data_IF_043596738955
#
_entry.id   IF_043596738955
#
_cell.length_a   1.000
_cell.length_b   1.000
_cell.length_c   1.000
_cell.angle_alpha   90.00
_cell.angle_beta   90.00
_cell.angle_gamma   90.00
#
_symmetry.space_group_name_H-M   'P 1'
#
loop_
_entity.id
_entity.type
_entity.pdbx_description
1 polymer ?
#
# COMPACT_ATOMS: atom_id res chain seq x y z
N UNK A 1 30.59 63.37 -54.44
CA UNK A 1 30.90 62.67 -53.21
C UNK A 1 30.24 63.23 -51.92
N UNK A 2 29.25 62.47 -51.24
CA UNK A 2 28.62 62.44 -50.25
C UNK A 2 29.73 62.44 -48.80
N UNK A 3 29.55 63.52 -48.01
CA UNK A 3 28.25 62.85 -46.91
C UNK A 3 28.69 63.86 -45.52
N UNK A 4 27.47 64.70 -45.35
CA UNK A 4 26.97 65.55 -44.25
C UNK A 4 27.53 64.67 -42.88
N UNK A 5 27.99 65.10 -41.80
CA UNK A 5 27.75 65.12 -40.96
C UNK A 5 26.68 65.58 -39.60
N UNK A 6 25.76 64.57 -39.50
CA UNK A 6 24.90 64.83 -38.43
C UNK A 6 24.75 64.00 -36.85
N UNK A 7 24.44 65.39 -35.66
CA UNK A 7 24.68 64.27 -34.35
C UNK A 7 23.47 63.47 -33.85
N UNK A 8 24.30 63.01 -33.24
CA UNK A 8 23.61 62.00 -32.16
C UNK A 8 21.74 62.80 -31.49
N UNK A 9 20.72 61.82 -31.37
CA UNK A 9 19.57 61.49 -31.13
C UNK A 9 19.38 60.47 -30.58
N UNK A 10 19.36 60.33 -28.83
CA UNK A 10 19.06 59.40 -28.20
C UNK A 10 17.80 58.00 -28.71
N UNK A 11 17.79 56.91 -27.71
CA UNK A 11 17.10 56.40 -28.47
C UNK A 11 17.45 54.87 -27.72
N UNK A 12 17.35 54.69 -26.38
CA UNK A 12 17.79 53.44 -25.52
C UNK A 12 15.62 52.45 -25.32
N UNK A 13 15.60 51.62 -26.38
CA UNK A 13 14.77 50.95 -25.80
C UNK A 13 14.88 49.73 -25.33
N UNK A 14 14.78 49.57 -23.93
CA UNK A 14 15.25 48.59 -22.97
C UNK A 14 13.69 48.28 -23.24
N UNK A 15 13.28 47.15 -23.94
CA UNK A 15 12.28 46.14 -23.50
C UNK A 15 12.82 45.62 -22.42
N UNK A 16 11.62 45.90 -21.83
CA UNK A 16 11.61 45.20 -20.26
C UNK A 16 10.82 44.22 -20.67
N UNK A 17 11.02 42.65 -19.93
CA UNK A 17 10.48 41.40 -19.28
C UNK A 17 8.80 41.32 -19.52
N UNK A 18 8.49 39.95 -19.76
CA UNK A 18 8.15 39.40 -18.93
C UNK A 18 8.45 38.19 -19.57
N UNK A 19 9.27 37.13 -19.14
CA UNK A 19 8.62 35.83 -19.45
C UNK A 19 8.38 35.15 -18.52
N UNK A 20 6.55 35.03 -18.57
CA UNK A 20 6.19 33.87 -18.01
C UNK A 20 6.87 32.64 -18.02
N UNK A 21 7.89 32.56 -17.06
CA UNK A 21 8.24 31.33 -16.50
C UNK A 21 6.77 30.93 -15.70
N UNK A 22 5.77 29.58 -16.48
CA UNK A 22 5.26 28.73 -15.38
C UNK A 22 5.81 28.87 -14.05
N UNK A 23 5.89 29.47 -12.84
CA UNK A 23 6.16 28.97 -11.41
C UNK A 23 6.06 27.39 -11.71
N UNK A 24 6.67 26.63 -10.83
CA UNK A 24 6.21 25.27 -11.18
C UNK A 24 4.95 24.78 -10.17
N UNK A 25 4.38 24.32 -10.64
CA UNK A 25 2.63 24.76 -9.87
C UNK A 25 3.20 23.39 -8.83
N UNK A 26 3.96 23.35 -7.32
CA UNK A 26 3.62 23.02 -6.60
C UNK A 26 2.70 21.78 -6.10
N UNK A 27 2.38 20.94 -6.78
CA UNK A 27 1.66 19.45 -5.97
C UNK A 27 2.14 19.58 -4.91
N UNK A 28 1.55 18.77 -4.18
CA UNK A 28 1.38 18.56 -2.30
C UNK A 28 2.98 18.18 -2.67
N UNK A 29 3.41 18.82 -2.00
CA UNK A 29 5.04 19.11 -1.42
C UNK A 29 5.32 17.33 -1.13
N UNK A 30 6.65 17.22 -1.85
CA UNK A 30 6.70 15.38 -1.07
C UNK A 30 6.71 15.31 -0.39
N UNK A 31 6.89 16.33 1.13
CA UNK A 31 6.23 16.41 2.50
C UNK A 31 5.31 16.15 3.07
N UNK A 32 4.48 16.81 2.48
CA UNK A 32 2.86 16.79 2.09
C UNK A 32 2.17 15.23 1.64
N UNK A 33 3.16 14.57 0.70
CA UNK A 33 2.82 13.37 -0.10
C UNK A 33 3.02 12.30 0.92
N UNK A 34 4.60 12.04 1.80
CA UNK A 34 4.64 11.37 2.66
C UNK A 34 3.87 11.64 3.96
N UNK A 35 3.12 12.49 4.69
CA UNK A 35 2.80 12.85 5.75
C UNK A 35 1.37 12.32 5.66
N UNK A 36 0.89 12.15 4.32
CA UNK A 36 -0.37 11.72 3.70
C UNK A 36 -0.48 9.95 3.62
N UNK A 37 0.60 9.87 3.13
CA UNK A 37 1.01 8.17 2.67
C UNK A 37 1.36 7.69 4.30
N UNK A 38 1.82 8.18 5.39
CA UNK A 38 1.95 7.49 6.71
C UNK A 38 0.58 7.43 7.37
N UNK A 39 -0.18 8.64 7.28
CA UNK A 39 -1.43 8.79 7.88
C UNK A 39 -2.35 7.44 7.20
N UNK A 40 -2.35 7.16 6.02
CA UNK A 40 -2.54 6.00 5.39
C UNK A 40 -2.15 4.89 5.93
N UNK A 41 -0.98 4.68 5.56
CA UNK A 41 0.06 3.44 6.52
C UNK A 41 -0.73 2.88 7.61
N UNK A 42 -0.27 4.12 8.55
CA UNK A 42 -0.92 4.08 10.35
C UNK A 42 -1.75 2.88 10.53
N UNK A 43 -2.91 3.31 9.74
CA UNK A 43 -4.43 2.93 9.73
C UNK A 43 -4.20 1.62 9.43
N UNK A 44 -3.33 0.87 7.80
CA UNK A 44 -3.43 -0.14 7.38
C UNK A 44 -2.36 -1.03 8.35
N UNK A 45 -1.69 -0.52 9.26
CA UNK A 45 -0.74 -1.25 10.13
C UNK A 45 -1.67 -2.03 11.18
N UNK A 46 -2.61 -1.11 11.55
CA UNK A 46 -3.41 -1.68 12.47
C UNK A 46 -3.93 -3.08 12.04
N UNK A 47 -4.71 -3.09 11.17
CA UNK A 47 -4.75 -4.31 10.34
C UNK A 47 -4.00 -5.07 9.54
N UNK A 48 -2.66 -4.99 9.37
CA UNK A 48 -1.81 -5.93 9.43
C UNK A 48 -1.33 -6.92 10.45
N UNK A 49 -1.39 -6.55 11.32
CA UNK A 49 -1.71 -7.00 13.04
C UNK A 49 -2.58 -7.85 13.52
N UNK A 50 -4.18 -7.29 13.19
CA UNK A 50 -5.24 -8.35 13.50
C UNK A 50 -5.16 -9.23 12.12
N UNK A 51 -4.83 -8.92 11.02
CA UNK A 51 -4.16 -10.53 9.64
C UNK A 51 -3.21 -11.35 10.35
N UNK A 52 -1.88 -10.95 10.63
CA UNK A 52 -0.95 -11.85 10.96
C UNK A 52 -1.58 -12.60 12.37
N UNK A 53 -2.76 -12.14 12.94
CA UNK A 53 -2.88 -12.41 14.03
C UNK A 53 -4.06 -13.95 13.89
N UNK A 54 -5.00 -13.46 13.05
CA UNK A 54 -6.00 -13.91 12.10
C UNK A 54 -5.00 -15.31 11.66
N UNK A 55 -4.11 -15.18 10.82
CA UNK A 55 -3.62 -16.35 10.26
C UNK A 55 -2.29 -17.09 10.71
N UNK A 56 -1.82 -16.82 12.18
CA UNK A 56 -1.52 -17.48 13.07
C UNK A 56 -2.53 -18.18 13.99
N UNK A 57 -3.75 -17.64 13.84
CA UNK A 57 -4.27 -18.53 14.89
C UNK A 57 -5.49 -19.60 13.47
N UNK A 58 -5.32 -19.17 12.39
CA UNK A 58 -5.76 -20.22 11.69
C UNK A 58 -4.93 -21.31 11.08
N UNK A 59 -4.04 -21.27 11.42
CA UNK A 59 -2.83 -22.47 11.38
C UNK A 59 -2.87 -22.99 12.34
N UNK A 60 -2.76 -22.57 13.45
CA UNK A 60 -2.69 -23.36 14.74
C UNK A 60 -3.76 -24.54 14.33
N UNK A 61 -4.77 -23.57 14.64
CA UNK A 61 -6.61 -24.48 14.77
C UNK A 61 -6.46 -25.50 12.98
N UNK A 62 -6.21 -25.23 12.17
CA UNK A 62 -6.92 -25.88 10.68
C UNK A 62 -5.62 -26.41 10.07
N UNK A 63 -4.45 -26.03 10.01
CA UNK A 63 -3.27 -26.43 9.46
C UNK A 63 -3.31 -28.03 9.26
N UNK A 64 -3.29 -28.39 9.97
CA UNK A 64 -3.67 -30.29 10.26
C UNK A 64 -4.72 -31.01 10.27
N UNK A 65 -5.66 -30.24 9.46
CA UNK A 65 -7.61 -30.25 9.86
C UNK A 65 -7.34 -31.44 8.59
N UNK A 66 -7.82 -32.83 9.07
CA UNK A 66 -8.42 -34.00 8.24
C UNK A 66 -6.86 -35.27 8.75
N UNK A 67 -6.19 -35.03 9.02
CA UNK A 67 -4.83 -35.62 9.24
C UNK A 67 -5.17 -36.42 10.15
N UNK A 68 -4.69 -37.60 10.26
CA UNK A 68 -4.93 -38.44 11.47
C UNK A 68 -4.27 -38.58 13.00
N UNK A 69 -4.56 -38.07 13.96
CA UNK A 69 -3.48 -37.31 14.95
C UNK A 69 -3.32 -38.58 15.30
N UNK A 70 -3.37 -39.93 15.12
CA UNK A 70 -2.93 -41.11 15.76
C UNK A 70 -2.00 -42.05 15.53
N UNK A 71 -1.40 -41.37 14.32
CA UNK A 71 -0.69 -42.31 14.20
C UNK A 71 0.72 -41.66 13.55
N UNK A 72 1.08 -40.20 13.55
CA UNK A 72 1.85 -39.45 12.61
C UNK A 72 2.54 -38.22 12.89
N UNK A 73 2.50 -37.87 14.45
CA UNK A 73 2.50 -36.32 14.92
C UNK A 73 3.06 -36.88 16.60
N UNK A 74 3.94 -36.91 16.98
CA UNK A 74 4.08 -36.76 18.53
C UNK A 74 3.65 -35.18 18.68
N UNK A 75 3.07 -35.12 19.92
CA UNK A 75 3.11 -33.47 20.57
C UNK A 75 4.26 -32.41 20.13
N UNK A 76 5.25 -33.11 20.36
CA UNK A 76 6.70 -32.60 19.77
C UNK A 76 6.92 -32.10 18.37
N UNK A 77 6.66 -33.23 17.79
CA UNK A 77 6.70 -32.70 16.31
C UNK A 77 5.55 -31.64 16.01
N UNK A 78 4.18 -31.94 15.84
CA UNK A 78 3.33 -30.80 15.92
C UNK A 78 3.67 -29.12 16.69
N UNK A 79 4.20 -29.39 17.72
CA UNK A 79 4.57 -27.90 18.37
C UNK A 79 5.76 -27.54 17.72
N UNK A 80 6.77 -28.27 17.52
CA UNK A 80 8.17 -27.94 16.32
C UNK A 80 7.42 -26.86 15.27
N UNK A 81 6.43 -27.97 14.24
CA UNK A 81 5.33 -27.49 13.25
C UNK A 81 4.92 -26.39 13.29
N UNK A 82 4.03 -26.26 14.43
CA UNK A 82 3.39 -24.34 14.69
C UNK A 82 4.06 -23.53 15.09
N UNK A 83 5.65 -23.97 15.80
CA UNK A 83 6.37 -22.96 15.58
C UNK A 83 7.56 -22.78 14.55
N UNK A 84 7.66 -23.00 13.55
CA UNK A 84 8.32 -22.98 12.25
C UNK A 84 7.19 -22.35 11.77
N UNK A 85 5.71 -22.10 11.61
CA UNK A 85 4.70 -21.24 11.15
C UNK A 85 4.99 -20.01 11.70
N UNK A 86 4.90 -20.05 13.24
CA UNK A 86 4.46 -19.09 13.78
C UNK A 86 6.35 -17.66 13.51
N UNK A 87 7.41 -18.53 13.36
CA UNK A 87 7.92 -17.88 12.79
C UNK A 87 8.31 -17.68 11.48
N UNK A 88 7.95 -17.89 10.66
CA UNK A 88 7.48 -17.80 9.17
C UNK A 88 6.35 -16.24 9.25
N UNK A 89 5.19 -16.97 10.08
CA UNK A 89 4.69 -15.43 10.12
C UNK A 89 4.58 -14.35 10.30
N UNK A 90 5.47 -14.70 11.65
CA UNK A 90 6.38 -12.95 12.18
C UNK A 90 7.11 -12.39 11.16
N UNK A 91 8.19 -13.23 10.36
CA UNK A 91 8.83 -12.85 9.46
C UNK A 91 8.40 -12.28 8.23
N UNK A 92 6.51 -12.76 7.67
CA UNK A 92 6.18 -12.49 7.21
C UNK A 92 5.70 -10.96 7.16
N UNK A 93 4.87 -10.84 8.11
CA UNK A 93 4.39 -9.75 9.39
C UNK A 93 5.33 -8.40 8.96
N UNK A 94 6.91 -8.57 9.71
CA UNK A 94 7.88 -7.69 9.46
C UNK A 94 8.26 -7.33 7.94
N UNK A 95 8.18 -7.97 7.10
CA UNK A 95 8.54 -7.70 5.28
C UNK A 95 7.23 -7.00 5.08
N UNK A 96 6.17 -6.89 5.34
CA UNK A 96 4.76 -6.72 5.43
C UNK A 96 4.60 -5.68 5.82
N UNK A 97 4.87 -5.02 7.53
CA UNK A 97 5.12 -4.20 7.73
C UNK A 97 6.37 -2.54 7.05
N UNK A 98 7.60 -3.31 6.26
CA UNK A 98 8.53 -2.82 5.64
C UNK A 98 7.91 -2.13 4.20
N UNK A 99 7.16 -2.98 3.51
CA UNK A 99 6.25 -3.05 2.42
C UNK A 99 5.51 -1.79 2.29
N UNK A 100 4.40 -1.84 3.55
CA UNK A 100 3.64 -0.81 3.73
C UNK A 100 3.13 0.69 3.25
N UNK A 101 4.55 1.59 3.58
CA UNK A 101 4.61 2.73 2.85
C UNK A 101 4.74 2.75 2.07
N UNK A 102 5.71 2.23 1.45
CA UNK A 102 5.72 2.46 -0.59
C UNK A 102 4.49 2.05 -1.29
N UNK A 103 3.72 0.65 -0.44
CA UNK A 103 2.91 0.85 -1.84
C UNK A 103 1.78 1.18 -1.29
N UNK A 104 1.53 2.48 -0.10
CA UNK A 104 0.96 3.30 0.06
C UNK A 104 0.89 4.37 -0.76
N UNK A 105 2.23 5.03 -0.54
CA UNK A 105 2.99 6.19 -1.56
C UNK A 105 2.36 5.91 -2.77
N UNK A 106 3.16 4.80 -3.29
CA UNK A 106 2.80 4.45 -4.97
C UNK A 106 1.30 4.37 -5.47
N UNK A 107 0.81 3.66 -4.30
CA UNK A 107 -0.90 3.75 -4.89
C UNK A 107 -1.33 5.11 -4.85
N UNK A 108 -1.01 5.81 -4.46
CA UNK A 108 -2.15 7.35 -3.91
C UNK A 108 -1.09 8.36 -5.42
N UNK A 109 -0.06 8.51 -5.18
CA UNK A 109 0.93 9.09 -5.96
C UNK A 109 1.21 8.60 -6.95
N UNK A 110 1.67 7.36 -7.40
CA UNK A 110 2.74 6.92 -8.92
C UNK A 110 1.75 5.95 -9.41
N UNK A 111 0.79 5.49 -9.14
CA UNK A 111 -0.16 4.39 -9.60
C UNK A 111 -1.20 5.87 -10.39
N UNK A 112 -1.60 5.08 -11.76
CA UNK A 112 -2.95 6.02 -12.46
C UNK A 112 -4.07 5.38 -11.35
N UNK A 113 -5.46 6.22 -11.59
CA UNK A 113 -4.88 7.88 -11.53
C UNK A 113 -3.80 8.75 -10.51
N UNK A 114 -3.05 9.35 -11.22
CA UNK A 114 -2.28 9.93 -10.08
C UNK A 114 -2.39 10.92 -9.38
N UNK A 115 -2.45 10.87 -8.02
CA UNK A 115 -2.96 12.02 -6.97
C UNK A 115 -1.63 13.16 -7.13
N UNK A 116 -1.31 13.38 -8.16
CA UNK A 116 -0.41 14.88 -8.16
C UNK A 116 -1.26 16.11 -9.13
N UNK A 117 -0.04 17.11 -8.69
CA UNK A 117 -0.52 18.46 -9.45
C UNK A 117 -1.68 18.87 -8.28
N UNK A 118 -1.34 20.21 -9.22
CA UNK A 118 -2.08 21.61 -8.42
C UNK A 118 -3.03 21.89 -6.88
N UNK A 119 -1.62 22.10 -5.99
CA UNK A 119 -1.95 22.42 -4.71
C UNK A 119 -1.96 23.54 -4.30
N UNK A 120 -0.84 24.23 -5.33
CA UNK A 120 -1.02 25.65 -4.72
C UNK A 120 -2.22 26.42 -5.23
N UNK A 121 -3.34 26.10 -5.95
CA UNK A 121 -4.33 26.79 -6.77
C UNK A 121 -4.80 25.80 -6.83
N UNK A 122 -5.83 25.25 -5.87
CA UNK A 122 -7.00 24.40 -6.51
C UNK A 122 -8.37 25.30 -6.84
N UNK A 123 -8.90 24.90 -8.36
CA UNK A 123 -9.52 25.39 -9.09
C UNK A 123 -11.16 25.99 -8.32
N UNK A 124 -11.50 24.43 -7.41
CA UNK A 124 -12.92 24.58 -6.65
C UNK A 124 -12.65 25.50 -5.09
N UNK A 125 -11.66 25.15 -4.75
CA UNK A 125 -11.39 25.58 -3.01
C UNK A 125 -10.11 26.61 -2.95
N UNK A 126 -10.30 27.70 -1.88
CA UNK A 126 -9.18 28.24 -1.66
C UNK A 126 -8.40 27.58 -0.67
N UNK A 127 -7.03 27.87 -0.90
CA UNK A 127 -5.62 27.55 0.03
C UNK A 127 -6.04 28.00 1.07
N UNK A 128 -6.51 27.13 2.55
CA UNK A 128 -6.49 27.67 3.58
C UNK A 128 -4.85 28.70 4.52
N UNK A 129 -5.07 29.84 4.67
CA UNK A 129 -3.59 30.05 5.27
C UNK A 129 -3.23 28.53 5.85
N UNK A 130 -1.47 28.89 6.01
CA UNK A 130 -0.64 28.10 6.62
C UNK A 130 -0.65 27.95 8.01
N UNK A 131 -0.89 26.45 8.63
CA UNK A 131 -1.58 26.46 10.10
C UNK A 131 -2.89 26.09 10.11
N UNK A 132 -3.78 26.51 8.96
CA UNK A 132 -5.15 26.20 9.02
C UNK A 132 -5.72 24.94 8.31
N UNK A 133 -6.15 23.96 8.93
CA UNK A 133 -6.72 23.02 8.17
C UNK A 133 -8.01 22.91 7.69
N UNK A 134 -7.82 21.96 6.21
CA UNK A 134 -9.01 22.02 5.21
C UNK A 134 -9.83 21.68 5.60
N UNK A 135 -11.60 22.08 5.32
CA UNK A 135 -12.79 21.86 5.99
C UNK A 135 -13.25 20.73 5.18
N UNK A 136 -14.56 19.63 5.93
CA UNK A 136 -14.98 18.89 4.91
C UNK A 136 -15.46 19.12 3.33
N UNK A 137 -16.29 20.69 4.26
CA UNK A 137 -16.77 21.37 2.81
C UNK A 137 -15.69 22.14 1.55
N UNK A 138 -14.30 21.41 1.91
CA UNK A 138 -13.38 21.85 0.87
C UNK A 138 -13.21 20.43 0.17
N UNK A 139 -13.32 19.38 0.59
CA UNK A 139 -13.71 17.65 0.13
C UNK A 139 -15.03 17.46 -0.63
N UNK A 140 -15.69 18.37 -0.24
CA UNK A 140 -17.30 17.92 -1.18
C UNK A 140 -17.21 18.39 -2.10
N UNK A 141 -16.10 19.78 -2.68
CA UNK A 141 -16.56 20.74 -3.48
C UNK A 141 -15.23 20.07 -4.51
N UNK A 142 -14.26 19.35 -4.51
CA UNK A 142 -13.59 18.93 -5.30
C UNK A 142 -14.61 17.93 -6.34
N UNK A 143 -13.94 17.87 -7.78
CA UNK A 143 -14.77 16.83 -8.59
C UNK A 143 -13.73 16.33 -9.84
N UNK A 144 -11.99 16.24 -9.17
CA UNK A 144 -11.09 16.27 -9.90
C UNK A 144 -9.87 15.80 -9.20
N UNK A 145 -9.59 14.88 -9.82
CA UNK A 145 -7.98 14.27 -9.14
C UNK A 145 -6.87 15.34 -9.20
N UNK A 146 -6.47 15.92 -8.23
CA UNK A 146 -4.84 16.50 -7.52
C UNK A 146 -4.30 15.81 -6.60
N UNK A 147 -3.13 16.18 -6.36
CA UNK A 147 -2.85 16.04 -5.37
C UNK A 147 -3.01 16.23 -3.91
N UNK A 148 -3.79 17.45 -4.49
CA UNK A 148 -4.11 18.39 -2.57
C UNK A 148 -4.92 17.83 -1.59
N UNK A 149 -4.94 17.94 -0.31
CA UNK A 149 -5.92 17.09 0.66
C UNK A 149 -7.30 17.12 0.48
N UNK A 150 -7.75 18.01 0.06
CA UNK A 150 -9.46 18.13 -0.42
C UNK A 150 -9.64 17.21 -1.34
N UNK A 151 -8.97 16.99 -2.80
CA UNK A 151 -9.35 16.14 -3.85
C UNK A 151 -8.68 14.65 -2.93
N UNK A 152 -7.69 14.41 -2.34
CA UNK A 152 -7.63 13.42 -1.54
C UNK A 152 -8.54 12.90 -0.88
N UNK A 153 -9.16 13.67 -0.14
CA UNK A 153 -10.34 13.71 0.70
C UNK A 153 -11.54 13.45 0.04
N UNK A 154 -11.69 13.55 -1.06
CA UNK A 154 -13.09 13.97 -1.84
C UNK A 154 -12.71 12.34 -2.82
N UNK A 155 -11.65 11.49 -3.00
CA UNK A 155 -11.86 10.38 -3.66
C UNK A 155 -11.31 8.87 -2.94
N UNK A 156 -11.49 9.07 -1.54
CA UNK A 156 -11.12 8.63 -0.30
C UNK A 156 -11.65 7.12 -0.47
N UNK A 157 -12.76 7.07 -1.04
CA UNK A 157 -13.47 5.47 -0.88
C UNK A 157 -12.42 4.83 -2.34
N UNK A 158 -12.19 5.66 -3.61
CA UNK A 158 -11.37 4.98 -4.40
C UNK A 158 -9.78 4.55 -4.15
N UNK A 159 -9.55 5.39 -3.10
CA UNK A 159 -8.19 5.62 -2.74
C UNK A 159 -7.70 4.36 -1.35
N UNK A 160 -8.68 4.05 -1.02
CA UNK A 160 -8.83 3.28 0.33
C UNK A 160 -8.98 1.39 -0.45
N UNK A 161 -10.14 1.36 -1.67
CA UNK A 161 -9.98 0.65 -2.30
C UNK A 161 -8.92 -0.14 -2.82
N UNK A 162 -8.18 0.63 -3.67
CA UNK A 162 -6.68 0.95 -4.33
C UNK A 162 -5.93 0.24 -3.69
N UNK A 163 -5.37 0.75 -2.21
CA UNK A 163 -4.59 0.43 -1.40
C UNK A 163 -4.53 -1.15 -1.23
N UNK A 164 -6.41 -1.26 -0.66
CA UNK A 164 -6.57 -2.73 -0.09
C UNK A 164 -6.48 -3.61 -1.00
N UNK A 165 -6.70 -3.11 -2.50
CA UNK A 165 -6.51 -4.21 -3.66
C UNK A 165 -5.05 -4.50 -3.84
N UNK A 166 -4.36 -3.75 -4.00
CA UNK A 166 -2.45 -3.83 -3.82
C UNK A 166 -1.72 -4.55 -2.68
N UNK A 167 -2.51 -4.36 -1.38
CA UNK A 167 -2.23 -5.14 -0.33
C UNK A 167 -2.70 -6.83 -0.58
N UNK A 168 -4.07 -6.62 -0.92
CA UNK A 168 -4.88 -8.33 -1.26
C UNK A 168 -4.14 -8.87 -2.33
N UNK A 169 -3.53 -8.29 -2.86
CA UNK A 169 -1.94 -8.92 -3.78
C UNK A 169 -1.05 -9.68 -3.85
N UNK A 170 -0.37 -8.70 -2.64
CA UNK A 170 0.83 -9.31 -1.64
C UNK A 170 0.94 -10.67 -1.27
N UNK A 171 -0.85 -11.05 -1.10
CA UNK A 171 -0.98 -11.89 -0.08
C UNK A 171 -1.34 -13.19 -1.21
N UNK A 172 -1.12 -12.99 -2.54
CA UNK A 172 -2.18 -14.15 -2.86
C UNK A 172 -0.35 -15.10 -4.04
N UNK A 173 -0.90 -16.08 -4.58
CA UNK A 173 -0.07 -16.72 -5.28
C UNK A 173 -0.11 -16.81 -6.78
N UNK A 174 -0.68 -15.85 -7.32
CA UNK A 174 -0.39 -15.68 -8.91
C UNK A 174 0.68 -16.01 -8.66
N UNK A 175 1.33 -17.28 -9.72
CA UNK A 175 2.52 -17.96 -10.03
C UNK A 175 3.15 -16.69 -11.10
N UNK A 176 2.68 -15.78 -11.05
CA UNK A 176 3.58 -14.71 -12.35
C UNK A 176 4.07 -13.65 -11.44
N UNK A 177 5.15 -14.16 -11.30
CA UNK A 177 6.09 -12.55 -11.62
C UNK A 177 7.06 -12.18 -10.10
N UNK A 178 7.66 -13.40 -8.85
CA UNK A 178 9.12 -12.90 -8.15
C UNK A 178 8.78 -11.67 -7.98
N UNK A 179 7.68 -11.16 -6.85
CA UNK A 179 7.83 -10.35 -6.27
C UNK A 179 8.10 -10.75 -4.55
N UNK A 180 8.96 -10.20 -4.00
CA UNK A 180 9.67 -10.43 -2.62
C UNK A 180 8.45 -9.96 -1.44
N UNK A 181 7.76 -9.27 -1.91
CA UNK A 181 6.40 -9.29 -0.44
C UNK A 181 5.14 -10.56 -0.85
N UNK A 182 5.40 -11.57 -1.65
CA UNK A 182 4.33 -12.58 -1.70
C UNK A 182 4.50 -13.72 -0.16
N UNK A 183 3.55 -13.24 0.54
CA UNK A 183 3.80 -14.01 1.56
C UNK A 183 3.74 -15.84 1.50
N UNK A 184 2.73 -16.10 0.75
CA UNK A 184 2.67 -17.58 1.15
C UNK A 184 4.29 -17.81 -0.31
N UNK A 185 4.72 -17.48 -1.09
CA UNK A 185 5.38 -17.91 -1.85
C UNK A 185 6.92 -17.37 -1.09
N UNK A 186 7.28 -16.92 -0.17
CA UNK A 186 8.56 -16.18 0.48
C UNK A 186 8.46 -16.72 1.90
N UNK A 187 7.20 -17.36 2.63
CA UNK A 187 7.48 -16.98 4.33
C UNK A 187 6.63 -19.00 4.37
N UNK A 188 5.43 -18.86 3.75
CA UNK A 188 4.57 -20.04 4.18
C UNK A 188 4.37 -21.19 3.30
N UNK A 189 4.88 -21.11 2.42
CA UNK A 189 5.36 -22.52 1.55
C UNK A 189 6.61 -23.01 1.53
N UNK A 190 7.72 -22.33 2.18
CA UNK A 190 8.91 -22.93 2.63
C UNK A 190 9.06 -23.15 3.84
N UNK A 191 8.40 -22.50 4.89
CA UNK A 191 8.22 -23.32 6.22
C UNK A 191 7.45 -24.56 5.85
N UNK A 192 6.23 -25.03 5.18
CA UNK A 192 5.62 -25.99 4.90
C UNK A 192 6.84 -26.99 4.42
N UNK A 193 7.32 -26.60 3.43
CA UNK A 193 8.12 -27.30 2.97
C UNK A 193 9.78 -27.82 3.75
N UNK A 194 9.64 -27.09 4.92
CA UNK A 194 10.98 -27.68 5.92
C UNK A 194 10.18 -28.37 7.03
N UNK A 195 8.97 -28.28 7.46
CA UNK A 195 7.97 -29.11 7.87
C UNK A 195 8.40 -30.27 7.55
N UNK A 196 7.70 -30.99 6.24
CA UNK A 196 7.65 -32.04 5.05
C UNK A 196 8.37 -32.50 5.01
N UNK A 197 10.20 -31.71 5.34
CA UNK A 197 11.43 -32.03 5.03
C UNK A 197 11.90 -33.01 6.24
N UNK A 198 11.64 -32.09 7.33
CA UNK A 198 11.75 -32.29 8.95
C UNK A 198 11.44 -33.83 9.21
N UNK A 199 9.70 -33.40 8.72
CA UNK A 199 9.07 -34.57 9.38
C UNK A 199 8.49 -35.24 7.69
N UNK A 200 8.85 -36.52 7.60
CA UNK A 200 8.75 -37.58 6.08
C UNK A 200 7.64 -38.11 6.51
N UNK A 201 7.55 -38.17 7.72
CA UNK A 201 5.57 -39.10 7.81
C UNK A 201 4.31 -38.15 7.56
N UNK A 202 4.89 -36.79 7.45
CA UNK A 202 4.20 -35.71 6.68
C UNK A 202 3.30 -35.73 5.53
N UNK A 203 4.97 -35.91 4.52
CA UNK A 203 4.99 -36.01 2.96
C UNK A 203 3.86 -36.63 2.56
N UNK A 204 3.44 -37.73 3.21
CA UNK A 204 2.13 -38.49 2.46
C UNK A 204 1.21 -37.65 2.23
N UNK A 205 0.53 -37.05 3.41
CA UNK A 205 -0.07 -35.32 3.41
C UNK A 205 0.09 -34.27 2.80
N UNK A 206 1.10 -33.83 1.94
CA UNK A 206 1.60 -33.01 1.35
C UNK A 206 0.04 -31.89 0.52
N UNK A 207 -0.11 -33.10 0.17
CA UNK A 207 -1.57 -32.07 -0.78
C UNK A 207 -2.49 -31.58 -0.14
N UNK A 208 -2.95 -32.79 1.47
CA UNK A 208 -4.14 -31.73 2.23
C UNK A 208 -3.39 -30.59 2.70
N UNK A 209 -2.21 -30.66 3.70
CA UNK A 209 -1.65 -29.80 3.85
C UNK A 209 -1.38 -28.06 3.30
N UNK A 210 -1.14 -28.46 2.05
CA UNK A 210 -1.10 -26.95 1.01
C UNK A 210 -2.20 -26.53 0.88
N UNK A 211 -3.58 -27.79 0.58
CA UNK A 211 -5.17 -27.18 0.26
C UNK A 211 -5.08 -26.93 2.08
N UNK A 212 -4.91 -26.85 3.01
CA UNK A 212 -5.44 -26.73 4.22
C UNK A 212 -4.95 -24.89 4.31
N UNK A 213 -3.73 -24.82 3.56
CA UNK A 213 -2.67 -23.73 4.30
C UNK A 213 -2.97 -22.44 3.17
N UNK A 214 -3.80 -23.19 1.58
CA UNK A 214 -4.50 -22.17 1.19
C UNK A 214 -6.20 -22.11 1.36
N UNK A 215 -6.82 -22.70 1.91
CA UNK A 215 -8.72 -22.16 2.39
C UNK A 215 -7.89 -21.41 3.88
N UNK A 216 -6.87 -21.52 4.78
CA UNK A 216 -6.35 -20.29 5.70
C UNK A 216 -5.93 -18.86 4.88
N UNK A 217 -5.52 -18.97 3.51
CA UNK A 217 -5.06 -18.16 2.80
C UNK A 217 -6.65 -16.95 2.62
N UNK A 218 -7.28 -17.73 2.11
CA UNK A 218 -8.68 -17.64 1.85
C UNK A 218 -9.48 -16.95 2.48
N UNK A 219 -9.58 -17.55 3.83
CA UNK A 219 -10.08 -17.09 4.77
C UNK A 219 -9.75 -15.17 5.21
N UNK A 220 -8.29 -15.50 5.26
CA UNK A 220 -7.96 -14.02 5.52
C UNK A 220 -7.91 -13.09 4.75
N UNK A 221 -7.85 -13.34 3.44
CA UNK A 221 -7.76 -12.39 2.16
C UNK A 221 -9.86 -11.98 2.36
N UNK A 222 -10.29 -12.79 2.52
CA UNK A 222 -11.83 -12.30 2.22
C UNK A 222 -12.06 -11.66 4.01
N UNK A 223 -11.34 -11.96 4.60
CA UNK A 223 -11.42 -10.73 6.01
C UNK A 223 -10.96 -9.17 5.42
N UNK A 224 -10.16 -8.91 4.83
CA UNK A 224 -9.26 -7.85 4.66
C UNK A 224 -10.04 -7.20 3.01
N UNK A 225 -10.74 -8.42 2.47
CA UNK A 225 -11.66 -7.82 1.15
C UNK A 225 -12.78 -7.30 1.90
N UNK A 226 -13.52 -7.80 3.22
CA UNK A 226 -14.22 -7.26 3.94
C UNK A 226 -14.07 -5.76 4.41
N UNK A 227 -13.16 -5.77 5.11
CA UNK A 227 -12.56 -4.68 5.53
C UNK A 227 -12.06 -3.49 4.38
N UNK A 228 -11.81 -3.76 3.38
CA UNK A 228 -11.94 -2.57 2.19
C UNK A 228 -13.17 -2.24 2.01
N UNK A 229 -14.37 -3.22 2.15
CA UNK A 229 -15.68 -2.68 1.51
C UNK A 229 -16.05 -2.26 2.81
N UNK A 230 -15.74 -2.12 4.10
CA UNK A 230 -16.83 -1.77 5.12
C UNK A 230 -16.67 -0.41 5.56
N UNK A 231 -17.39 0.57 5.21
CA UNK A 231 -17.12 2.26 4.91
C UNK A 231 -17.15 2.39 6.62
N UNK A 232 -17.61 1.71 7.95
CA UNK A 232 -17.99 1.95 9.09
C UNK A 232 -16.09 2.21 10.04
N UNK A 233 -15.40 1.24 9.29
CA UNK A 233 -13.85 1.06 10.58
C UNK A 233 -13.28 2.12 9.93
N UNK A 234 -12.95 2.90 8.83
CA UNK A 234 -12.00 4.17 8.77
C UNK A 234 -12.90 5.52 9.42
N UNK A 235 -13.32 5.44 10.41
CA UNK A 235 -13.76 6.71 11.04
C UNK A 235 -13.38 6.62 11.86
#
# INVERSE_FOLDING_TARGET
>A
MKVFSASALLGVFTLGLVSYLPTPVQACEHECQVNVSHAFADKYQTLSNEYFTLLTQKVEESLFYGIPVITILSTEETTRAAKTFQDSIQRAQMAWDVSLFPTVFDTIFKDEPKFKGDCNNPRLVKQPPLGVNWTMSDCHKMDYICGNPPSICHFLPMIKHRIASKLIVQLHTELDEGNDSDIYANYLKPALDTIMTDQPSLNVFSGALHGNLNQILETVRNHLTAFANDRTQWK
#
